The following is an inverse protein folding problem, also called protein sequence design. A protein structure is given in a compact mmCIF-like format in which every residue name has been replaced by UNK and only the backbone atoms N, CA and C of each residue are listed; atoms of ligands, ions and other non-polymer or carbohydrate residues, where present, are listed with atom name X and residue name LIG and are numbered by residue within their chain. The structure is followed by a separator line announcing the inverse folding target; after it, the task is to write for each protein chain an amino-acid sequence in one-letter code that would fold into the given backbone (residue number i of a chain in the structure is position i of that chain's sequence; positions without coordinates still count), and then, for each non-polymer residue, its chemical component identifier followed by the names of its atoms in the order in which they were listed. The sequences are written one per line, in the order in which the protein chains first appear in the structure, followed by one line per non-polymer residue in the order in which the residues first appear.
data_IF_531543622712
#
_entry.id   IF_531543622712
#
_cell.length_a   1.000
_cell.length_b   1.000
_cell.length_c   1.000
_cell.angle_alpha   90.00
_cell.angle_beta   90.00
_cell.angle_gamma   90.00
#
_symmetry.space_group_name_H-M   'P 1'
#
loop_
_entity.id
_entity.type
_entity.pdbx_description
1 polymer ?
#
# COMPACT_ATOMS: atom_id res chain seq x y z
N UNK A 1 5.49 -13.54 -10.09
CA UNK A 1 4.39 -13.67 -9.66
C UNK A 1 2.96 -13.35 -10.26
N UNK A 2 2.77 -11.91 -9.65
CA UNK A 2 1.65 -11.09 -10.25
C UNK A 2 1.21 -10.78 -11.37
N UNK A 3 2.55 -11.15 -12.44
CA UNK A 3 2.53 -10.58 -13.75
C UNK A 3 1.87 -12.26 -14.67
N UNK A 4 2.14 -13.41 -13.51
CA UNK A 4 1.29 -14.89 -13.84
C UNK A 4 0.21 -14.84 -13.84
N UNK A 5 -0.46 -14.19 -12.49
CA UNK A 5 -1.96 -13.71 -12.06
C UNK A 5 -2.68 -13.45 -13.57
N UNK A 6 -1.87 -12.02 -13.79
CA UNK A 6 -2.68 -11.18 -14.82
C UNK A 6 -2.38 -12.36 -16.40
N UNK A 7 -1.21 -12.89 -16.90
CA UNK A 7 -1.69 -13.85 -18.17
C UNK A 7 -2.53 -15.20 -17.95
N UNK A 8 -3.11 -15.14 -16.63
CA UNK A 8 -3.98 -15.92 -16.16
C UNK A 8 -5.29 -15.37 -16.43
N UNK A 9 -5.46 -14.19 -16.59
CA UNK A 9 -7.07 -13.35 -16.56
C UNK A 9 -6.97 -12.58 -15.30
N UNK A 10 -6.52 -13.06 -14.42
CA UNK A 10 -6.61 -11.89 -13.13
C UNK A 10 -6.71 -10.76 -13.29
N UNK A 11 -6.68 -9.58 -12.34
CA UNK A 11 -6.72 -8.05 -12.04
C UNK A 11 -5.10 -8.27 -10.73
N UNK A 12 -4.32 -7.27 -11.37
CA UNK A 12 -3.48 -6.93 -9.96
C UNK A 12 -4.14 -5.61 -9.72
N UNK A 13 -3.87 -5.55 -8.19
CA UNK A 13 -4.33 -4.34 -7.17
C UNK A 13 -3.02 -3.97 -6.65
N UNK A 14 -2.43 -2.85 -7.09
CA UNK A 14 -1.12 -2.40 -5.91
C UNK A 14 -1.47 -1.76 -4.84
N UNK A 15 -1.26 -2.68 -4.05
CA UNK A 15 -2.23 -1.38 -2.54
C UNK A 15 -0.96 -0.44 -2.02
N UNK A 16 -0.70 0.59 -2.49
CA UNK A 16 0.07 1.75 -1.52
C UNK A 16 -0.07 2.01 -0.19
N UNK A 17 0.91 1.75 0.55
CA UNK A 17 0.61 2.00 2.07
C UNK A 17 0.62 3.45 2.45
N UNK A 18 0.36 4.16 2.19
CA UNK A 18 0.20 5.70 2.27
C UNK A 18 -0.12 6.13 4.09
N UNK A 19 -0.86 5.48 5.11
CA UNK A 19 -1.16 5.52 5.77
C UNK A 19 -0.55 5.07 6.87
N UNK A 20 -0.09 3.92 6.49
CA UNK A 20 0.79 2.68 7.11
C UNK A 20 2.32 3.22 7.20
N UNK A 21 2.37 3.76 5.81
CA UNK A 21 3.81 4.43 6.06
C UNK A 21 4.04 5.73 7.45
N UNK A 22 2.91 6.61 7.61
CA UNK A 22 2.87 7.10 7.99
C UNK A 22 2.71 7.10 9.50
N UNK A 23 2.39 6.40 10.15
CA UNK A 23 2.88 5.42 11.23
C UNK A 23 4.22 5.41 11.76
N UNK A 24 4.49 4.77 10.62
CA UNK A 24 6.02 3.41 10.61
C UNK A 24 5.75 1.91 11.50
N UNK A 25 5.82 1.33 10.02
CA UNK A 25 5.77 -0.69 10.63
C UNK A 25 7.14 -0.95 11.31
N UNK A 26 6.51 -1.73 12.34
CA UNK A 26 7.91 -2.10 13.17
C UNK A 26 8.12 -3.49 12.40
N UNK A 27 7.58 -4.03 11.78
CA UNK A 27 8.35 -5.24 10.98
C UNK A 27 9.42 -5.55 10.18
N UNK A 28 10.17 -6.02 10.81
CA UNK A 28 11.55 -6.47 10.40
C UNK A 28 13.30 -5.65 10.75
N UNK A 29 13.05 -4.34 11.72
CA UNK A 29 13.93 -3.91 12.11
C UNK A 29 13.78 -3.52 13.51
N UNK A 30 15.14 -3.65 14.19
CA UNK A 30 15.33 -3.36 15.86
C UNK A 30 14.80 -1.47 16.18
N UNK A 31 14.35 -1.05 14.89
CA UNK A 31 14.03 0.27 15.32
C UNK A 31 12.86 0.83 14.11
N UNK A 32 11.94 2.05 15.15
CA UNK A 32 10.93 2.63 14.45
C UNK A 32 11.28 3.53 13.52
N UNK A 33 10.75 3.78 12.43
CA UNK A 33 11.11 4.27 11.04
C UNK A 33 10.84 5.79 11.34
N UNK A 34 11.45 6.74 11.23
CA UNK A 34 11.13 8.22 11.04
C UNK A 34 9.74 8.10 10.35
N UNK A 35 8.74 8.90 11.06
CA UNK A 35 7.27 9.11 9.82
C UNK A 35 8.01 9.83 9.11
N UNK A 36 7.08 10.00 7.39
CA UNK A 36 7.48 10.21 6.05
C UNK A 36 6.56 11.23 5.84
N UNK A 37 6.68 12.27 5.44
CA UNK A 37 5.82 13.28 4.83
C UNK A 37 4.77 12.95 3.60
N UNK A 38 3.90 13.23 3.58
CA UNK A 38 2.89 13.01 2.86
C UNK A 38 3.56 13.01 1.48
N UNK A 39 4.27 14.07 0.84
CA UNK A 39 4.83 14.62 -0.34
C UNK A 39 5.85 13.39 -0.74
N UNK A 40 6.94 13.17 0.52
CA UNK A 40 7.64 11.76 0.21
C UNK A 40 6.87 10.35 0.07
N UNK A 41 5.72 10.41 0.95
CA UNK A 41 5.20 9.08 0.17
C UNK A 41 4.30 9.07 -0.77
N UNK A 42 3.98 9.94 -1.56
CA UNK A 42 3.28 10.38 -2.77
C UNK A 42 4.41 10.06 -3.54
N UNK A 43 5.84 10.81 -3.65
CA UNK A 43 6.67 10.67 -4.77
C UNK A 43 7.47 9.49 -4.71
N UNK A 44 7.41 8.31 -3.65
CA UNK A 44 8.10 6.90 -3.87
C UNK A 44 6.95 6.51 -4.27
N UNK A 45 5.86 6.26 -3.92
CA UNK A 45 4.73 5.72 -4.82
C UNK A 45 4.97 5.79 -5.95
N UNK A 46 5.15 6.76 -6.83
CA UNK A 46 4.70 7.41 -7.80
C UNK A 46 6.15 6.52 -8.37
N UNK A 47 7.13 6.65 -7.82
CA UNK A 47 8.78 5.17 -8.54
C UNK A 47 8.46 4.09 -8.26
N UNK A 48 7.63 3.74 -7.26
CA UNK A 48 7.78 2.15 -7.20
C UNK A 48 6.42 1.65 -8.26
N UNK A 49 5.47 2.28 -8.33
CA UNK A 49 4.41 2.07 -9.62
C UNK A 49 4.78 2.13 -10.92
N UNK A 50 5.87 3.02 -11.30
CA UNK A 50 6.50 3.37 -12.25
C UNK A 50 7.26 1.77 -12.38
N UNK A 51 8.18 1.54 -11.64
CA UNK A 51 8.96 0.08 -11.47
C UNK A 51 8.56 -1.09 -12.39
N UNK A 52 7.22 -0.59 -11.10
CA UNK A 52 5.70 -2.39 -11.14
C UNK A 52 5.36 -2.18 -12.67
N UNK A 53 5.26 -1.17 -12.98
CA UNK A 53 5.00 -1.45 -14.48
C UNK A 53 5.87 -2.00 -15.67
N UNK A 54 6.95 -1.91 -15.35
CA UNK A 54 7.98 -2.60 -16.23
C UNK A 54 7.88 -3.88 -16.27
N UNK A 55 7.33 -4.79 -15.56
CA UNK A 55 6.84 -5.99 -15.09
C UNK A 55 5.31 -5.98 -15.82
N UNK A 56 4.09 -5.17 -14.71
CA UNK A 56 2.78 -5.60 -14.56
C UNK A 56 2.23 -4.83 -16.09
N UNK A 57 1.24 -5.52 -16.65
CA UNK A 57 0.63 -4.64 -17.59
C UNK A 57 -0.22 -3.37 -16.64
N UNK A 58 -0.06 -2.40 -17.19
CA UNK A 58 -0.97 -1.12 -16.47
C UNK A 58 -2.39 -0.93 -16.72
N UNK A 59 -2.88 -1.75 -17.67
CA UNK A 59 -3.92 -1.68 -18.17
C UNK A 59 -5.25 -2.48 -17.49
N UNK A 60 -4.18 -4.09 -16.66
CA UNK A 60 -4.99 -4.84 -15.96
C UNK A 60 -4.55 -4.36 -14.49
N UNK A 61 -4.01 -3.79 -14.18
CA UNK A 61 -3.20 -3.06 -12.77
C UNK A 61 -4.14 -2.14 -12.33
N UNK A 62 -5.02 -2.34 -11.10
CA UNK A 62 -5.24 -1.02 -10.34
C UNK A 62 -4.26 -0.55 -9.29
N UNK A 63 -3.65 1.19 -9.11
CA UNK A 63 -3.38 1.65 -7.70
C UNK A 63 -4.22 1.77 -7.28
N UNK A 64 -4.04 1.60 -5.31
CA UNK A 64 -5.16 1.99 -4.71
C UNK A 64 -4.19 2.65 -3.85
N UNK A 65 -5.01 3.18 -2.75
CA UNK A 65 -4.11 3.87 -1.22
C UNK A 65 -4.71 3.24 -0.29
N UNK A 66 -4.22 2.97 0.86
CA UNK A 66 -4.56 2.21 1.87
C UNK A 66 -5.08 3.11 2.89
N UNK A 67 -4.74 4.56 2.61
CA UNK A 67 -5.51 5.69 3.60
C UNK A 67 -6.46 6.09 3.11
N UNK A 68 -6.90 5.58 1.84
CA UNK A 68 -8.57 5.89 1.74
C UNK A 68 -9.39 5.14 2.21
N UNK A 69 -9.33 4.05 3.14
CA UNK A 69 -10.19 3.12 4.38
C UNK A 69 -9.93 3.63 5.01
N UNK A 70 -8.50 3.42 5.76
CA UNK A 70 -7.95 3.57 7.14
C UNK A 70 -8.36 4.81 7.75
N UNK A 71 -8.39 6.06 6.98
CA UNK A 71 -8.46 7.23 7.56
C UNK A 71 -10.07 7.29 7.74
N UNK A 72 -11.06 7.10 7.07
CA UNK A 72 -12.56 6.57 7.50
C UNK A 72 -12.64 6.26 8.98
N UNK A 73 -11.65 4.97 9.75
CA UNK A 73 -12.06 4.22 10.35
C UNK A 73 -12.26 4.73 11.83
N UNK A 74 -12.88 4.51 12.39
CA UNK A 74 -13.44 5.16 13.91
C UNK A 74 -12.64 4.20 15.04
N UNK A 75 -12.23 4.94 15.88
CA UNK A 75 -11.74 4.33 16.78
C UNK A 75 -12.39 3.10 17.71
N UNK A 76 -13.58 3.23 17.23
CA UNK A 76 -14.66 1.85 17.57
C UNK A 76 -14.29 1.14 16.53
N UNK A 77 -13.80 1.08 15.58
CA UNK A 77 -13.65 0.23 14.23
C UNK A 77 -12.50 -0.57 14.68
N UNK A 78 -11.20 0.23 14.85
CA UNK A 78 -10.10 -0.09 15.35
C UNK A 78 -10.28 -0.86 16.18
N UNK A 79 -11.03 -1.05 17.26
CA UNK A 79 -11.21 -1.30 18.71
C UNK A 79 -11.53 -2.86 18.39
N UNK A 80 -12.43 -3.24 17.33
CA UNK A 80 -13.11 -4.27 16.71
C UNK A 80 -12.34 -5.50 16.06
N UNK A 81 -11.39 -3.99 15.33
CA UNK A 81 -10.39 -5.00 14.89
C UNK A 81 -9.55 -6.03 15.45
N UNK A 82 -8.55 -5.14 16.36
CA UNK A 82 -8.41 -6.01 17.53
C UNK A 82 -8.88 -6.63 18.51
N UNK A 83 -9.86 -6.59 18.19
CA UNK A 83 -10.78 -7.63 19.59
C UNK A 83 -10.99 -9.11 19.53
N UNK A 84 -9.92 -9.71 18.66
CA UNK A 84 -9.61 -11.08 18.88
C UNK A 84 -8.41 -11.46 19.91
#
# INVERSE_FOLDING_TARGET
KLRQFQELGHQAVLIIGDFTAAIGDPSGRSATRPPLSREAILANAETYTTQAFKVLDKNRTEVVFNGEWFRQMTFGDVLRLNAR
#
